data_IF_986313205991
#
_entry.id   IF_986313205991
#
_cell.length_a   1.000
_cell.length_b   1.000
_cell.length_c   1.000
_cell.angle_alpha   90.00
_cell.angle_beta   90.00
_cell.angle_gamma   90.00
#
_symmetry.space_group_name_H-M   'P 1'
#
loop_
_entity.id
_entity.type
_entity.pdbx_description
1 polymer ?
#
# COMPACT_ATOMS: atom_id res chain seq x y z
N UNK A 1 18.57 7.95 9.37
CA UNK A 1 17.31 8.30 9.59
C UNK A 1 16.58 6.37 8.56
N UNK A 2 16.98 6.81 7.41
CA UNK A 2 16.22 5.67 7.04
C UNK A 2 16.63 4.19 7.72
N UNK A 3 17.93 4.08 8.01
CA UNK A 3 18.19 2.38 9.16
C UNK A 3 17.27 2.74 9.98
N UNK A 4 17.59 3.60 11.01
CA UNK A 4 15.93 3.72 11.98
C UNK A 4 14.91 3.53 11.69
N UNK A 5 14.35 3.51 10.84
CA UNK A 5 13.05 3.29 10.73
C UNK A 5 13.11 1.60 10.14
N UNK A 6 13.84 1.39 9.49
CA UNK A 6 13.70 -0.36 8.89
C UNK A 6 13.90 -0.99 9.89
N UNK A 7 15.09 -0.50 10.80
CA UNK A 7 15.20 -1.53 12.46
C UNK A 7 14.11 -1.29 13.14
N UNK A 8 13.75 0.11 13.28
CA UNK A 8 12.25 0.10 14.61
C UNK A 8 11.41 -0.78 13.79
N UNK A 9 10.69 -0.86 12.30
CA UNK A 9 9.91 -2.09 11.62
C UNK A 9 10.59 -3.54 11.98
N UNK A 10 11.78 -3.78 11.71
CA UNK A 10 11.83 -5.14 12.19
C UNK A 10 11.99 -5.68 13.51
N UNK A 11 12.33 -4.72 14.70
CA UNK A 11 12.24 -4.60 15.79
C UNK A 11 10.95 -4.97 16.26
N UNK A 12 10.13 -4.35 15.54
CA UNK A 12 8.18 -4.22 15.80
C UNK A 12 7.90 -5.50 15.39
N UNK A 13 8.24 -6.14 14.28
CA UNK A 13 7.79 -7.58 13.25
C UNK A 13 8.37 -8.82 14.16
N UNK A 14 9.59 -8.23 14.70
CA UNK A 14 10.35 -9.80 15.21
C UNK A 14 9.54 -9.75 17.05
N UNK A 15 9.31 -9.22 17.60
CA UNK A 15 8.47 -8.79 18.87
C UNK A 15 6.91 -9.30 18.35
N UNK A 16 6.61 -9.21 17.45
CA UNK A 16 4.97 -9.75 17.33
C UNK A 16 5.11 -11.14 16.60
N UNK A 17 5.98 -11.05 15.88
CA UNK A 17 6.56 -12.87 15.67
C UNK A 17 6.18 -13.63 17.09
N UNK A 18 7.73 -13.36 17.80
CA UNK A 18 7.84 -13.83 18.98
C UNK A 18 6.70 -13.82 19.60
N UNK A 19 5.85 -12.90 19.93
CA UNK A 19 4.79 -12.95 20.86
C UNK A 19 3.68 -13.99 20.12
N UNK A 20 3.41 -14.46 18.90
CA UNK A 20 2.63 -15.14 18.58
C UNK A 20 2.95 -16.32 18.08
N UNK A 21 4.65 -16.95 18.66
CA UNK A 21 4.76 -17.91 18.69
C UNK A 21 4.30 -18.24 20.09
N UNK A 22 4.79 -17.59 20.84
CA UNK A 22 4.60 -17.95 22.53
C UNK A 22 2.86 -17.70 23.17
N UNK A 23 1.79 -17.85 21.74
CA UNK A 23 0.76 -17.92 22.30
C UNK A 23 0.85 -19.28 21.81
N UNK A 24 1.38 -20.52 21.57
CA UNK A 24 0.98 -21.77 21.30
C UNK A 24 1.49 -22.05 20.44
N UNK A 25 1.52 -21.32 19.05
CA UNK A 25 1.81 -21.98 17.80
C UNK A 25 2.66 -23.17 17.83
N UNK A 26 3.05 -23.92 16.94
CA UNK A 26 3.87 -25.04 17.13
C UNK A 26 5.01 -24.51 16.24
N UNK A 27 6.33 -24.21 16.94
CA UNK A 27 7.30 -24.27 16.22
C UNK A 27 7.81 -24.79 14.78
N UNK A 28 7.54 -26.02 14.32
CA UNK A 28 7.10 -26.36 13.29
C UNK A 28 6.36 -26.09 12.43
N UNK A 29 5.62 -25.42 12.39
CA UNK A 29 4.82 -24.12 11.61
C UNK A 29 4.68 -23.46 11.34
N UNK A 30 5.84 -22.42 11.26
CA UNK A 30 6.83 -21.19 11.95
C UNK A 30 6.27 -20.17 10.39
N UNK A 31 5.49 -21.25 9.01
CA UNK A 31 4.57 -20.22 7.82
C UNK A 31 3.69 -19.70 8.17
N UNK A 32 2.95 -20.90 9.18
CA UNK A 32 1.54 -19.87 9.93
C UNK A 32 2.00 -19.01 10.70
N UNK A 33 2.84 -18.53 11.27
CA UNK A 33 3.29 -17.77 12.22
C UNK A 33 4.05 -16.30 11.45
N UNK A 34 4.58 -16.50 10.95
CA UNK A 34 5.47 -15.19 9.95
C UNK A 34 3.59 -15.32 9.14
N UNK A 35 3.12 -15.44 8.52
CA UNK A 35 1.66 -15.06 7.63
C UNK A 35 0.96 -14.25 9.01
N UNK A 36 0.48 -14.54 9.97
CA UNK A 36 0.00 -13.72 10.76
C UNK A 36 0.05 -12.93 11.17
N UNK A 37 1.90 -12.90 11.99
CA UNK A 37 2.57 -11.43 11.86
C UNK A 37 2.43 -10.73 11.25
N UNK A 38 2.62 -11.16 9.64
CA UNK A 38 2.65 -10.40 8.20
C UNK A 38 0.87 -9.57 8.70
N UNK A 39 0.24 -10.24 8.42
CA UNK A 39 -1.36 -9.84 8.31
C UNK A 39 -1.30 -8.78 9.61
N UNK A 40 -1.31 -9.16 10.84
CA UNK A 40 -1.15 -8.12 12.17
C UNK A 40 -0.53 -7.19 11.92
N UNK A 41 0.77 -6.93 11.17
CA UNK A 41 1.61 -5.87 11.11
C UNK A 41 1.32 -4.99 10.55
N UNK A 42 0.66 -5.46 9.24
CA UNK A 42 -0.13 -4.85 7.94
C UNK A 42 -1.50 -3.84 8.51
N UNK A 43 -2.51 -4.61 9.43
CA UNK A 43 -3.02 -4.18 10.16
C UNK A 43 -2.70 -2.84 10.96
N UNK A 44 -1.62 -3.04 11.67
CA UNK A 44 -1.41 -1.48 12.64
C UNK A 44 -0.61 -0.62 11.70
N UNK A 45 0.14 -0.90 10.29
CA UNK A 45 0.40 -0.54 9.57
C UNK A 45 -0.83 0.43 9.02
N UNK A 46 -1.39 0.16 8.75
CA UNK A 46 -2.64 0.62 8.02
C UNK A 46 -3.94 1.55 9.33
N UNK A 47 -3.60 0.96 10.05
CA UNK A 47 -4.57 1.93 11.35
C UNK A 47 -3.78 2.91 11.27
N UNK A 48 -2.62 3.03 11.71
CA UNK A 48 -1.39 4.46 11.64
C UNK A 48 -1.55 5.66 10.58
N UNK A 49 -1.81 4.56 9.25
CA UNK A 49 -2.00 5.79 8.12
C UNK A 49 -3.76 6.20 8.07
N UNK A 50 -4.12 5.58 8.52
CA UNK A 50 -5.93 5.74 8.39
C UNK A 50 -6.19 7.18 8.78
N UNK A 51 -5.81 7.95 9.58
CA UNK A 51 -5.89 9.46 9.39
C UNK A 51 -5.37 10.02 8.29
N UNK A 52 -4.49 9.72 7.49
CA UNK A 52 -3.22 10.57 6.75
C UNK A 52 -4.15 10.14 5.28
N UNK A 53 -4.65 8.66 5.27
CA UNK A 53 -5.84 8.09 4.06
C UNK A 53 -6.85 8.88 4.10
N UNK A 54 -7.27 9.05 4.86
CA UNK A 54 -8.60 9.97 5.14
C UNK A 54 -9.00 10.77 4.57
N UNK A 55 -7.92 12.16 5.10
CA UNK A 55 -7.10 13.41 4.50
C UNK A 55 -7.03 13.52 2.86
N UNK A 56 -6.29 12.17 2.55
CA UNK A 56 -5.91 11.96 0.82
C UNK A 56 -7.23 11.99 0.25
N UNK A 57 -7.75 11.18 0.90
CA UNK A 57 -9.27 10.81 -0.02
C UNK A 57 -10.49 12.03 -0.29
N UNK A 58 -10.17 12.60 0.70
CA UNK A 58 -11.31 13.61 0.89
C UNK A 58 -10.98 15.02 -0.24
N UNK A 59 -9.33 15.18 -0.27
CA UNK A 59 -8.59 15.86 -1.17
C UNK A 59 -9.07 15.42 -2.85
N UNK A 60 -8.78 14.15 -3.06
CA UNK A 60 -9.26 13.65 -4.28
C UNK A 60 -10.61 13.76 -4.71
N UNK A 61 -11.74 13.59 -3.41
CA UNK A 61 -12.92 13.95 -4.00
C UNK A 61 -13.18 15.33 -4.31
N UNK A 62 -12.12 16.21 -3.38
CA UNK A 62 -12.93 17.62 -3.97
C UNK A 62 -11.97 17.68 -5.29
N UNK A 63 -10.76 17.26 -5.68
CA UNK A 63 -10.35 17.31 -7.00
C UNK A 63 -11.25 16.75 -8.01
N UNK A 64 -11.88 15.89 -7.99
CA UNK A 64 -12.64 15.08 -9.17
C UNK A 64 -13.90 16.10 -9.42
N UNK A 65 -14.48 16.85 -8.03
CA UNK A 65 -15.56 17.52 -8.03
C UNK A 65 -14.80 18.83 -9.12
N UNK A 66 -13.98 19.71 -8.77
CA UNK A 66 -13.65 20.51 -9.21
C UNK A 66 -12.53 19.82 -10.94
N UNK A 67 -13.02 18.77 -11.45
CA UNK A 67 -12.53 18.49 -12.67
C UNK A 67 -13.18 18.87 -13.83
N UNK A 68 -14.13 19.09 -14.09
CA UNK A 68 -15.30 19.51 -14.95
C UNK A 68 -14.23 21.16 -14.98
N UNK A 69 -14.28 21.71 -14.01
CA UNK A 69 -13.93 23.35 -14.15
C UNK A 69 -12.48 23.37 -14.46
N UNK A 70 -11.84 22.63 -14.47
CA UNK A 70 -9.85 22.50 -14.28
C UNK A 70 -10.15 22.33 -16.29
N UNK A 71 -11.08 21.18 -16.34
CA UNK A 71 -10.87 21.18 -17.70
C UNK A 71 -10.92 22.41 -18.87
N UNK A 72 -12.05 22.98 -18.59
CA UNK A 72 -12.77 24.12 -19.64
C UNK A 72 -11.61 25.30 -19.22
N UNK A 73 -10.98 25.55 -18.29
CA UNK A 73 -9.73 26.53 -17.91
C UNK A 73 -9.03 26.05 -19.25
N UNK A 74 -8.51 24.49 -18.77
CA UNK A 74 -7.71 23.94 -19.95
C UNK A 74 -7.83 24.35 -21.47
N UNK A 75 -9.25 24.17 -21.83
CA UNK A 75 -9.58 24.63 -22.71
C UNK A 75 -9.81 25.55 -23.33
N UNK A 76 -10.13 26.81 -22.70
CA UNK A 76 -10.38 28.41 -22.88
C UNK A 76 -8.56 28.49 -22.49
N UNK A 77 -8.02 28.47 -22.53
CA UNK A 77 -6.34 28.73 -21.99
C UNK A 77 -5.29 28.03 -22.59
N UNK A 78 -5.89 27.39 -23.44
CA UNK A 78 -4.47 26.30 -24.33
C UNK A 78 -3.22 27.14 -25.40
N UNK A 79 -3.61 28.17 -25.82
CA UNK A 79 -2.77 29.07 -26.04
C UNK A 79 -1.97 29.86 -25.44
N UNK A 80 -2.18 30.00 -23.97
CA UNK A 80 -1.47 30.43 -23.03
C UNK A 80 -1.60 29.33 -21.51
N UNK A 81 -0.36 28.93 -21.70
CA UNK A 81 0.40 28.45 -20.75
C UNK A 81 0.07 29.03 -19.53
N UNK A 82 0.98 30.55 -19.63
CA UNK A 82 0.77 30.55 -17.92
C UNK A 82 -0.62 31.40 -17.50
N UNK A 83 -1.40 31.55 -18.48
CA UNK A 83 -2.74 31.83 -17.55
C UNK A 83 -3.32 30.63 -17.33
N UNK A 84 -3.23 29.69 -17.88
CA UNK A 84 -3.59 28.54 -18.29
C UNK A 84 -3.44 27.91 -15.99
N UNK A 85 -1.96 28.09 -15.68
CA UNK A 85 -1.51 27.66 -14.71
C UNK A 85 -1.91 28.33 -13.81
N UNK A 86 -2.01 29.80 -13.86
CA UNK A 86 -2.30 30.60 -12.65
C UNK A 86 -3.94 30.30 -12.38
N UNK A 87 -4.73 30.46 -13.35
CA UNK A 87 -5.99 30.03 -13.13
C UNK A 87 -6.54 28.94 -12.67
N UNK A 88 -5.74 27.60 -13.16
CA UNK A 88 -5.59 26.43 -12.36
C UNK A 88 -5.14 26.57 -10.94
N UNK A 89 -3.97 27.15 -10.91
CA UNK A 89 -3.74 27.71 -9.21
C UNK A 89 -4.79 28.40 -8.52
N UNK A 90 -5.30 29.12 -8.90
CA UNK A 90 -6.13 29.92 -8.60
C UNK A 90 -7.54 28.82 -8.35
N UNK A 91 -7.90 28.58 -9.00
CA UNK A 91 -9.58 27.45 -8.55
C UNK A 91 -9.00 26.26 -7.33
N UNK A 92 -7.51 26.04 -7.48
CA UNK A 92 -7.66 24.80 -6.47
C UNK A 92 -7.49 25.71 -5.27
N UNK A 93 -6.87 26.53 -5.23
CA UNK A 93 -7.34 27.44 -3.65
C UNK A 93 -8.29 27.89 -3.19
N UNK A 94 -9.39 28.14 -4.18
CA UNK A 94 -10.52 28.93 -3.30
C UNK A 94 -11.00 27.60 -3.27
N UNK A 95 -10.72 26.03 -4.46
CA UNK A 95 -11.24 24.91 -3.34
C UNK A 95 -10.88 24.24 -2.12
N UNK A 96 -10.00 24.63 -1.70
CA UNK A 96 -8.81 24.41 -1.08
C UNK A 96 -8.61 23.24 -1.35
N UNK A 97 -7.68 22.99 -1.95
CA UNK A 97 -7.65 21.32 -2.97
C UNK A 97 -5.92 21.89 -3.28
N UNK A 98 -4.90 20.90 -3.23
CA UNK A 98 -3.42 21.19 -2.54
C UNK A 98 -3.09 20.49 -4.10
N UNK A 99 -2.33 21.05 -4.92
CA UNK A 99 -1.76 20.45 -6.17
C UNK A 99 -1.42 18.57 -6.35
N UNK A 100 -0.40 18.96 -4.82
CA UNK A 100 0.38 17.29 -4.50
C UNK A 100 -0.93 16.32 -3.67
N UNK A 101 -2.49 16.99 -3.76
CA UNK A 101 -3.21 16.16 -2.66
C UNK A 101 -3.79 14.72 -3.66
N UNK A 102 -3.57 14.81 -4.60
CA UNK A 102 -3.42 13.85 -5.84
C UNK A 102 -2.34 12.62 -6.33
N UNK A 103 -1.22 13.23 -6.00
CA UNK A 103 -0.69 12.41 -6.04
C UNK A 103 0.15 11.76 -4.80
N UNK A 104 0.18 12.61 -3.88
CA UNK A 104 0.43 11.96 -2.27
C UNK A 104 0.04 10.61 -2.06
N UNK A 105 -1.35 10.58 -1.98
CA UNK A 105 -2.10 9.11 -1.68
C UNK A 105 -0.93 7.98 -2.59
N UNK A 106 -0.74 8.20 -3.66
CA UNK A 106 0.32 7.25 -4.84
C UNK A 106 1.36 6.87 -3.76
N UNK A 107 2.39 8.46 -4.01
CA UNK A 107 3.65 7.81 -3.25
C UNK A 107 3.48 7.48 -1.47
N UNK A 108 2.51 7.56 -0.82
CA UNK A 108 2.52 7.36 0.56
C UNK A 108 2.96 6.00 0.97
N UNK A 109 2.60 4.95 0.23
CA UNK A 109 2.95 3.93 0.20
C UNK A 109 4.20 3.30 0.17
N UNK A 110 5.01 3.90 -1.46
CA UNK A 110 6.27 3.91 -1.38
C UNK A 110 7.22 3.62 -0.77
N UNK A 111 7.28 4.10 -0.03
CA UNK A 111 7.91 3.96 1.51
C UNK A 111 8.10 3.25 2.49
N UNK A 112 6.90 3.09 2.62
CA UNK A 112 6.52 1.86 3.29
C UNK A 112 6.93 0.53 3.13
N UNK A 113 6.09 0.48 1.40
CA UNK A 113 6.41 -1.05 0.40
C UNK A 113 8.07 -0.96 0.69
N UNK A 114 9.27 -0.13 0.36
CA UNK A 114 10.82 -0.47 0.37
C UNK A 114 10.88 -0.41 2.24
N UNK A 115 10.35 -0.19 2.66
CA UNK A 115 10.69 -0.73 4.49
C UNK A 115 10.33 -1.93 4.59
N UNK A 116 9.51 -2.58 4.19
CA UNK A 116 8.72 -3.81 4.30
C UNK A 116 9.60 -4.74 3.23
N UNK A 117 10.40 -4.26 2.19
CA UNK A 117 11.08 -5.04 1.37
C UNK A 117 12.16 -5.35 2.30
N UNK A 118 12.66 -4.22 3.08
CA UNK A 118 13.91 -4.79 3.72
C UNK A 118 13.83 -5.73 5.68
N UNK A 119 12.73 -5.47 5.96
CA UNK A 119 12.28 -6.01 6.70
C UNK A 119 12.46 -7.93 6.36
N UNK A 120 11.38 -8.12 5.42
CA UNK A 120 11.34 -9.05 5.04
C UNK A 120 13.00 -10.09 4.63
N UNK A 121 13.67 -9.07 3.69
CA UNK A 121 14.51 -9.43 3.41
C UNK A 121 16.13 -9.72 4.42
N UNK A 122 15.46 -9.08 5.60
CA UNK A 122 16.65 -9.14 6.59
C UNK A 122 15.83 -10.37 8.11
N UNK A 123 14.93 -10.75 7.65
CA UNK A 123 14.03 -12.20 8.47
C UNK A 123 15.19 -13.37 7.70
N UNK A 124 15.51 -13.70 8.82
CA UNK A 124 16.14 -15.25 8.11
C UNK A 124 15.38 -16.54 9.54
N UNK A 125 14.23 -17.11 8.71
CA UNK A 125 13.59 -18.51 9.28
C UNK A 125 15.09 -19.18 9.96
N UNK A 126 14.30 -19.86 11.03
CA UNK A 126 14.53 -21.49 11.63
C UNK A 126 15.38 -22.02 10.58
N UNK A 127 16.13 -22.75 10.65
CA UNK A 127 16.87 -23.72 9.64
C UNK A 127 16.14 -24.91 9.99
N UNK A 128 15.20 -25.55 9.19
CA UNK A 128 14.46 -26.87 8.53
C UNK A 128 13.16 -26.85 8.74
N UNK A 129 12.59 -25.54 9.46
CA UNK A 129 11.22 -24.79 9.89
C UNK A 129 10.56 -25.12 8.63
N UNK A 130 9.19 -25.54 9.00
CA UNK A 130 7.95 -25.19 8.13
C UNK A 130 7.28 -24.24 7.16
N UNK A 131 8.02 -23.26 6.53
CA UNK A 131 7.65 -22.53 5.70
C UNK A 131 6.62 -22.16 5.04
N UNK A 132 5.44 -23.25 4.77
CA UNK A 132 4.55 -24.19 3.97
C UNK A 132 2.97 -23.34 4.56
N UNK A 133 2.29 -22.42 3.85
CA UNK A 133 1.20 -21.77 4.67
C UNK A 133 0.46 -22.14 3.10
N UNK A 134 -1.27 -22.70 3.37
CA UNK A 134 -2.23 -23.39 2.60
C UNK A 134 -1.63 -24.05 0.84
N UNK A 135 -1.43 -23.10 0.62
CA UNK A 135 -0.78 -23.53 -1.42
C UNK A 135 0.44 -23.66 -1.34
N UNK A 136 1.06 -22.56 -0.59
CA UNK A 136 2.40 -21.96 -1.06
C UNK A 136 3.08 -23.04 -0.27
N UNK A 137 4.23 -23.19 -1.17
CA UNK A 137 5.23 -24.49 0.06
C UNK A 137 6.31 -23.77 0.63
N UNK A 138 6.53 -22.15 0.13
CA UNK A 138 7.52 -21.32 1.01
C UNK A 138 7.46 -20.05 1.14
N UNK A 139 6.78 -19.35 2.36
CA UNK A 139 6.63 -18.34 1.96
C UNK A 139 7.57 -17.05 1.98
N UNK A 140 8.63 -17.29 1.59
CA UNK A 140 10.06 -16.63 1.62
C UNK A 140 10.35 -17.07 0.33
N UNK A 141 10.21 -18.31 -0.31
CA UNK A 141 10.51 -18.48 -1.58
C UNK A 141 9.87 -17.00 -2.55
N UNK A 142 10.84 -16.57 -3.38
CA UNK A 142 10.58 -15.75 -4.73
C UNK A 142 9.94 -16.88 -5.95
N UNK A 143 9.28 -16.62 -6.05
CA UNK A 143 8.42 -17.40 -7.84
C UNK A 143 9.52 -17.00 -8.40
N UNK A 144 10.44 -18.73 -8.90
CA UNK A 144 11.60 -18.88 -9.28
C UNK A 144 10.40 -19.01 -11.00
N UNK A 145 9.95 -18.73 -11.23
CA UNK A 145 8.70 -18.37 -12.75
C UNK A 145 7.20 -17.59 -12.67
N UNK A 146 7.04 -16.91 -13.67
CA UNK A 146 6.24 -16.02 -13.22
C UNK A 146 4.69 -17.10 -13.37
N UNK A 147 4.65 -18.44 -14.15
CA UNK A 147 3.90 -19.02 -14.75
C UNK A 147 3.53 -20.24 -13.37
N UNK A 148 3.97 -20.12 -12.26
CA UNK A 148 4.10 -21.12 -11.08
C UNK A 148 2.45 -20.74 -10.82
N UNK A 149 1.63 -22.42 -10.58
CA UNK A 149 0.16 -21.76 -10.00
C UNK A 149 0.06 -21.00 -9.25
N UNK A 150 0.92 -20.94 -8.02
CA UNK A 150 1.01 -20.35 -6.93
C UNK A 150 1.12 -18.54 -7.41
N UNK A 151 1.62 -18.46 -8.00
CA UNK A 151 2.05 -16.68 -8.56
C UNK A 151 0.49 -16.59 -9.44
N UNK A 152 0.29 -17.26 -10.25
CA UNK A 152 -1.14 -16.87 -10.88
C UNK A 152 -2.42 -16.41 -9.90
N UNK A 153 -2.68 -17.85 -8.94
CA UNK A 153 -3.43 -17.68 -7.67
C UNK A 153 -3.57 -16.33 -7.09
N UNK A 154 -2.27 -16.20 -6.65
CA UNK A 154 -1.68 -14.62 -5.74
C UNK A 154 -2.07 -13.44 -6.12
N UNK A 155 -1.51 -13.30 -7.49
CA UNK A 155 -1.94 -12.47 -8.89
C UNK A 155 -3.24 -12.28 -8.98
N UNK A 156 -4.11 -13.14 -9.11
CA UNK A 156 -5.42 -13.14 -9.52
C UNK A 156 -6.26 -12.74 -8.08
N UNK A 157 -6.38 -12.99 -7.38
CA UNK A 157 -6.58 -12.47 -6.21
C UNK A 157 -6.04 -11.06 -5.54
N UNK A 158 -5.11 -10.59 -5.72
CA UNK A 158 -4.25 -9.17 -5.72
C UNK A 158 -5.14 -8.58 -6.62
N UNK A 159 -5.60 -8.78 -8.49
CA UNK A 159 -6.26 -7.97 -8.77
C UNK A 159 -7.59 -7.70 -8.82
N UNK A 160 -8.84 -8.85 -8.39
CA UNK A 160 -9.38 -8.69 -8.09
C UNK A 160 -10.02 -8.03 -6.87
N UNK A 161 -8.38 -8.19 -5.40
CA UNK A 161 -9.41 -7.36 -4.41
C UNK A 161 -8.99 -5.97 -5.25
N UNK A 162 -7.91 -5.32 -5.99
CA UNK A 162 -8.17 -3.82 -6.41
C UNK A 162 -8.94 -3.53 -7.44
N UNK A 163 -9.94 -4.70 -8.13
CA UNK A 163 -10.41 -4.00 -9.37
C UNK A 163 -12.17 -3.69 -8.65
N UNK A 164 -12.31 -4.76 -7.89
CA UNK A 164 -13.74 -4.72 -7.50
C UNK A 164 -14.64 -3.51 -6.55
N UNK A 165 -12.98 -2.91 -5.87
CA UNK A 165 -13.58 -1.92 -5.33
C UNK A 165 -13.52 -0.34 -6.67
N UNK A 166 -13.14 -0.71 -7.30
CA UNK A 166 -12.52 0.79 -8.22
C UNK A 166 -13.98 0.33 -9.33
N UNK A 167 -15.33 -0.58 -9.79
CA UNK A 167 -15.93 -0.98 -10.06
C UNK A 167 -16.52 -0.57 -9.29
N UNK A 168 -16.84 -0.59 -8.11
CA UNK A 168 -17.87 0.09 -6.90
C UNK A 168 -18.17 1.60 -6.90
N UNK A 169 -16.60 1.97 -7.11
CA UNK A 169 -17.08 3.54 -6.81
C UNK A 169 -17.11 4.27 -8.42
N UNK A 170 -16.81 3.31 -9.72
CA UNK A 170 -16.79 4.05 -10.72
C UNK A 170 -18.50 3.75 -11.40
N UNK A 171 -19.06 3.25 -10.34
CA UNK A 171 -20.60 3.01 -10.80
C UNK A 171 -21.56 4.30 -9.71
N UNK A 172 -20.99 4.17 -8.45
CA UNK A 172 -21.10 5.74 -7.82
C UNK A 172 -21.28 7.01 -7.72
N UNK A 173 -20.91 7.17 -9.10
CA UNK A 173 -20.39 8.62 -9.50
C UNK A 173 -20.95 8.75 -11.48
#
# INVERSE_FOLDING_TARGET
MWSAIVNGMTAIFSALHSFIVSLGIPENKEGLSYVLAIFIFTLIIRLLILPLNIKSTKSNAKMQEIQPELKKIQAKYANDPQKMQLETSKLMKENNVSMFGGCLPALLPLPILFALYYVFRNIQPTDGADLSFLFINNVFAMPTSMFNVTSIILGTLAALSTYIPSLLLSKSM
#
